data_IF_381164831670
#
_entry.id   IF_381164831670
#
_cell.length_a   1.000
_cell.length_b   1.000
_cell.length_c   1.000
_cell.angle_alpha   90.00
_cell.angle_beta   90.00
_cell.angle_gamma   90.00
#
_symmetry.space_group_name_H-M   'P 1'
#
loop_
_entity.id
_entity.type
_entity.pdbx_description
1 polymer ?
#
# COMPACT_ATOMS: atom_id res chain seq x y z
N UNK A 1 -18.88 -16.97 -4.03
CA UNK A 1 -19.48 -16.53 -2.71
C UNK A 1 -20.01 -14.91 -2.87
N UNK A 2 -20.57 -14.56 -3.49
CA UNK A 2 -21.10 -12.87 -3.08
C UNK A 2 -21.83 -13.15 -2.08
N UNK A 3 -21.40 -11.72 -1.07
CA UNK A 3 -22.28 -11.55 0.13
C UNK A 3 -24.20 -11.05 -0.42
N UNK A 4 -25.48 -10.87 -0.08
CA UNK A 4 -26.51 -10.69 -0.44
C UNK A 4 -26.20 -9.34 0.09
N UNK A 5 -26.72 -8.48 -1.29
CA UNK A 5 -27.31 -6.94 -0.98
C UNK A 5 -28.09 -6.43 -0.40
N UNK A 6 -27.80 -5.54 0.58
CA UNK A 6 -28.54 -4.74 0.95
C UNK A 6 -28.80 -3.66 0.46
N UNK A 7 -30.31 -3.68 0.24
CA UNK A 7 -30.45 -2.82 -1.15
C UNK A 7 -30.90 -1.07 -0.93
N UNK A 8 -30.47 -0.89 0.30
CA UNK A 8 -30.69 0.39 1.03
C UNK A 8 -29.86 1.60 0.83
N UNK A 9 -28.48 1.23 0.25
CA UNK A 9 -28.10 2.35 0.62
C UNK A 9 -26.37 2.19 -0.71
N UNK A 10 -26.23 2.21 -1.68
CA UNK A 10 -25.68 1.85 -2.85
C UNK A 10 -25.62 3.19 -3.62
N UNK A 11 -24.56 4.16 -3.43
CA UNK A 11 -24.75 5.16 -4.68
C UNK A 11 -24.87 4.93 -6.03
N UNK A 12 -25.31 5.64 -7.05
CA UNK A 12 -25.19 5.25 -8.53
C UNK A 12 -24.20 4.66 -8.84
N UNK A 13 -23.16 5.28 -9.09
CA UNK A 13 -22.13 4.88 -9.45
C UNK A 13 -21.55 3.55 -9.72
N UNK A 14 -22.04 2.69 -7.85
CA UNK A 14 -21.77 1.41 -7.89
C UNK A 14 -23.06 0.40 -8.51
N UNK A 15 -24.16 0.68 -8.90
CA UNK A 15 -25.15 0.22 -9.54
C UNK A 15 -24.45 0.10 -10.98
N UNK A 16 -23.87 1.34 -11.82
CA UNK A 16 -23.41 1.12 -13.13
C UNK A 16 -22.44 0.10 -12.79
N UNK A 17 -21.38 0.39 -12.02
CA UNK A 17 -20.43 -0.48 -12.36
C UNK A 17 -20.84 -1.86 -11.98
N UNK A 18 -21.84 -2.45 -11.08
CA UNK A 18 -22.19 -3.80 -11.23
C UNK A 18 -23.01 -4.14 -12.54
N UNK A 19 -23.48 -3.54 -12.93
CA UNK A 19 -24.33 -3.40 -14.23
C UNK A 19 -23.98 -3.64 -15.46
N UNK A 20 -22.60 -3.21 -15.74
CA UNK A 20 -21.59 -3.39 -16.25
C UNK A 20 -20.60 -4.25 -16.25
N UNK A 21 -20.55 -5.05 -14.99
CA UNK A 21 -19.88 -6.28 -14.71
C UNK A 21 -20.71 -7.57 -15.32
N UNK A 22 -22.10 -7.25 -14.40
CA UNK A 22 -22.93 -8.16 -15.20
C UNK A 22 -23.46 -8.74 -16.73
N UNK A 23 -22.91 -7.62 -17.04
CA UNK A 23 -22.89 -7.37 -18.94
C UNK A 23 -22.19 -8.16 -19.66
N UNK A 24 -21.05 -8.75 -18.67
CA UNK A 24 -19.88 -9.52 -19.31
C UNK A 24 -20.31 -11.05 -19.04
N UNK A 25 -20.36 -11.18 -20.59
CA UNK A 25 -20.91 -12.98 -20.74
C UNK A 25 -20.28 -14.11 -20.56
N UNK A 26 -18.76 -13.72 -20.41
CA UNK A 26 -17.73 -14.40 -20.24
C UNK A 26 -16.77 -14.14 -19.28
N UNK A 27 -16.44 -15.41 -18.54
CA UNK A 27 -15.52 -15.06 -17.35
C UNK A 27 -14.75 -16.04 -17.61
N UNK A 28 -13.25 -15.51 -17.75
CA UNK A 28 -11.89 -16.43 -18.21
C UNK A 28 -10.98 -16.44 -16.50
N UNK A 29 -10.76 -17.72 -16.11
CA UNK A 29 -10.59 -17.96 -15.10
C UNK A 29 -8.95 -18.48 -15.05
N UNK A 30 -7.63 -17.55 -14.80
CA UNK A 30 -6.17 -17.95 -14.94
C UNK A 30 -6.32 -19.35 -13.96
N UNK A 31 -5.49 -20.17 -14.17
CA UNK A 31 -5.23 -21.43 -13.39
C UNK A 31 -3.86 -21.41 -12.90
N UNK A 32 -3.12 -20.37 -12.97
CA UNK A 32 -1.19 -20.46 -13.07
C UNK A 32 -1.06 -19.17 -12.81
N UNK A 33 -0.58 -18.76 -11.73
CA UNK A 33 0.12 -18.49 -10.89
C UNK A 33 1.61 -17.95 -11.13
N UNK A 34 2.31 -17.21 -12.18
CA UNK A 34 3.11 -17.10 -13.05
C UNK A 34 4.25 -16.32 -11.69
N UNK A 35 3.98 -15.32 -10.36
CA UNK A 35 4.65 -14.94 -9.67
C UNK A 35 5.37 -15.46 -8.23
N UNK A 36 4.54 -16.87 -7.97
CA UNK A 36 6.14 -17.39 -7.59
C UNK A 36 6.21 -18.47 -8.00
N UNK A 37 7.03 -19.16 -8.08
CA UNK A 37 7.43 -20.51 -8.91
C UNK A 37 7.66 -22.14 -7.41
N UNK A 38 7.93 -21.31 -6.37
CA UNK A 38 7.82 -22.37 -5.14
C UNK A 38 6.99 -23.19 -5.05
N UNK A 39 6.85 -24.39 -5.25
CA UNK A 39 5.53 -25.52 -5.46
C UNK A 39 5.50 -25.65 -3.96
N UNK A 40 5.81 -25.59 -2.72
CA UNK A 40 5.19 -25.59 -1.70
C UNK A 40 4.91 -24.05 -0.97
N UNK A 41 5.13 -23.47 -1.70
CA UNK A 41 4.56 -21.93 -1.24
C UNK A 41 3.15 -22.11 -1.67
N UNK A 42 3.05 -22.50 -3.59
CA UNK A 42 2.12 -21.98 -4.36
C UNK A 42 0.98 -22.97 -3.58
N UNK A 43 1.32 -24.71 -3.04
CA UNK A 43 0.64 -25.40 -2.43
C UNK A 43 -0.14 -24.65 -0.87
N UNK A 44 0.90 -24.35 -0.12
CA UNK A 44 0.35 -23.51 1.21
C UNK A 44 -0.91 -21.61 0.72
N UNK A 45 -0.84 -21.39 -0.31
CA UNK A 45 -1.40 -19.99 -0.67
C UNK A 45 -2.56 -20.32 -1.09
N UNK A 46 -2.50 -22.02 -2.11
CA UNK A 46 -4.12 -22.28 -2.72
C UNK A 46 -4.90 -22.57 -1.61
N UNK A 47 -4.29 -23.05 -0.35
CA UNK A 47 -4.99 -23.88 0.41
C UNK A 47 -5.21 -22.91 1.38
N UNK A 48 -4.52 -21.59 2.22
CA UNK A 48 -4.94 -20.45 2.60
C UNK A 48 -6.25 -19.75 1.82
N UNK A 49 -6.16 -19.80 0.70
CA UNK A 49 -7.10 -18.85 0.17
C UNK A 49 -8.50 -19.88 0.52
N UNK A 50 -8.63 -20.86 0.74
CA UNK A 50 -10.30 -21.61 1.00
C UNK A 50 -10.07 -21.92 2.27
N UNK A 51 -9.14 -21.41 2.78
CA UNK A 51 -9.35 -21.56 4.58
C UNK A 51 -8.81 -22.69 5.10
N UNK A 52 -8.20 -23.75 4.04
CA UNK A 52 -7.75 -25.05 4.66
C UNK A 52 -6.16 -25.25 5.02
N UNK A 53 -5.55 -24.72 5.77
CA UNK A 53 -4.23 -24.95 6.45
C UNK A 53 -4.07 -26.41 7.09
N UNK A 54 -2.89 -26.97 6.03
CA UNK A 54 -2.71 -27.91 7.44
C UNK A 54 -1.37 -27.66 8.32
N UNK A 55 -1.26 -28.80 9.32
CA UNK A 55 0.36 -28.21 10.40
C UNK A 55 1.25 -27.98 9.86
N UNK A 56 1.30 -28.77 8.42
CA UNK A 56 2.44 -29.16 7.33
C UNK A 56 2.98 -27.12 6.64
N UNK A 57 1.72 -26.56 6.99
CA UNK A 57 1.60 -25.27 5.66
C UNK A 57 1.80 -23.88 6.96
N UNK A 58 1.61 -24.51 8.26
CA UNK A 58 1.56 -23.57 9.46
C UNK A 58 3.09 -23.43 9.78
N UNK A 59 4.18 -24.77 9.66
CA UNK A 59 5.77 -24.96 9.78
C UNK A 59 5.89 -24.42 9.27
N UNK A 60 5.52 -24.62 7.51
CA UNK A 60 6.53 -23.59 5.80
C UNK A 60 6.16 -22.45 6.08
N UNK A 61 5.01 -21.88 7.34
CA UNK A 61 4.97 -19.98 7.35
C UNK A 61 5.68 -19.73 8.38
N UNK A 62 5.53 -20.41 9.45
CA UNK A 62 6.65 -20.02 10.70
C UNK A 62 7.84 -20.33 10.49
N UNK A 63 8.35 -21.04 9.74
CA UNK A 63 9.92 -21.25 9.21
C UNK A 63 10.98 -20.49 8.26
N UNK A 64 10.24 -19.95 7.58
CA UNK A 64 10.74 -18.15 6.74
C UNK A 64 10.37 -17.23 8.08
N UNK A 65 11.28 -15.90 8.17
CA UNK A 65 11.16 -14.33 8.13
C UNK A 65 10.44 -13.90 7.03
N UNK A 66 9.37 -13.32 7.53
CA UNK A 66 8.52 -12.73 6.58
C UNK A 66 8.64 -10.66 7.15
N UNK A 67 8.78 -9.98 6.56
CA UNK A 67 8.78 -8.36 6.96
C UNK A 67 7.16 -8.76 7.28
N UNK A 68 7.15 -7.54 8.66
CA UNK A 68 5.82 -7.30 8.99
C UNK A 68 4.93 -6.82 8.13
N UNK A 69 3.88 -7.49 7.92
CA UNK A 69 2.63 -6.51 7.16
C UNK A 69 1.47 -6.39 8.50
N UNK A 70 0.94 -5.39 8.50
CA UNK A 70 0.34 -4.38 9.38
C UNK A 70 -1.09 -4.46 8.75
N UNK A 71 -2.61 -4.74 9.34
CA UNK A 71 -3.71 -4.52 8.91
C UNK A 71 -3.59 -2.65 8.79
N UNK A 72 -3.40 -2.15 9.95
CA UNK A 72 -2.93 -0.70 10.10
C UNK A 72 -1.80 0.02 9.35
N UNK A 73 -2.65 0.97 9.06
CA UNK A 73 -1.55 1.68 8.31
C UNK A 73 -0.73 2.52 9.37
N UNK A 74 -1.56 3.02 10.34
CA UNK A 74 -0.22 3.87 11.36
C UNK A 74 0.70 2.46 12.17
N UNK A 75 0.31 1.95 12.56
CA UNK A 75 1.19 0.90 13.11
C UNK A 75 2.31 0.27 12.10
N UNK A 76 2.16 0.62 10.58
CA UNK A 76 3.24 0.46 9.71
C UNK A 76 3.97 1.56 9.65
N UNK A 77 3.53 3.11 9.46
CA UNK A 77 4.34 4.39 10.21
C UNK A 77 4.98 4.44 11.16
N UNK A 78 4.35 3.81 11.70
CA UNK A 78 5.59 4.02 13.48
C UNK A 78 6.52 3.14 13.36
N UNK A 79 5.91 2.03 12.47
CA UNK A 79 7.17 0.81 12.61
C UNK A 79 8.50 0.99 11.63
N UNK A 80 8.12 1.76 10.43
CA UNK A 80 9.16 2.21 9.47
C UNK A 80 9.68 3.67 10.00
N UNK A 81 8.90 4.36 10.92
CA UNK A 81 9.98 5.25 11.55
C UNK A 81 10.78 4.95 12.64
N UNK A 82 10.50 3.46 13.74
CA UNK A 82 11.15 3.58 14.27
C UNK A 82 12.40 1.90 13.78
N UNK A 83 12.49 1.75 12.39
CA UNK A 83 13.31 1.26 11.70
C UNK A 83 14.21 1.90 11.32
N UNK A 84 13.96 3.22 10.72
CA UNK A 84 14.81 3.90 10.12
C UNK A 84 15.90 4.75 11.28
N UNK A 85 15.05 4.51 12.66
CA UNK A 85 15.76 5.38 13.59
C UNK A 85 17.07 4.43 14.00
N UNK A 86 16.36 2.57 14.01
CA UNK A 86 17.68 1.78 14.68
C UNK A 86 18.21 1.36 13.03
N UNK A 87 17.78 1.71 11.97
CA UNK A 87 19.33 1.48 10.79
C UNK A 87 20.10 2.72 10.92
N UNK A 88 19.39 4.02 10.89
CA UNK A 88 20.62 4.63 11.03
C UNK A 88 21.96 5.00 12.01
N UNK A 89 21.37 4.33 13.54
CA UNK A 89 22.54 4.13 14.52
C UNK A 89 23.14 2.72 14.12
N UNK A 90 22.35 1.61 13.98
CA UNK A 90 23.55 0.67 13.71
C UNK A 90 24.15 0.74 12.45
N UNK A 91 23.66 1.16 11.26
CA UNK A 91 24.67 1.51 10.07
C UNK A 91 25.69 2.85 10.13
N UNK A 92 25.35 3.94 11.44
CA UNK A 92 26.25 4.72 11.51
C UNK A 92 25.91 5.83 10.56
N UNK A 93 25.30 5.89 9.53
CA UNK A 93 24.23 6.77 8.53
C UNK A 93 24.06 7.84 9.41
N UNK A 94 24.07 8.79 8.50
CA UNK A 94 23.10 10.30 9.44
C UNK A 94 21.42 9.92 8.36
N UNK A 95 20.70 10.45 9.69
CA UNK A 95 19.34 10.66 9.12
C UNK A 95 19.23 11.77 8.46
N UNK A 96 18.23 11.64 7.58
CA UNK A 96 17.91 12.90 6.60
C UNK A 96 15.97 12.92 6.94
N UNK A 97 16.00 14.13 7.57
CA UNK A 97 14.63 14.76 7.17
C UNK A 97 13.92 15.59 6.25
N UNK A 98 13.28 14.74 5.51
CA UNK A 98 13.01 15.86 4.23
C UNK A 98 11.09 16.59 4.20
N UNK A 99 10.93 17.41 5.06
CA UNK A 99 9.63 18.13 4.65
C UNK A 99 8.85 18.20 3.48
N UNK A 100 7.57 18.32 3.55
CA UNK A 100 6.81 18.58 2.17
C UNK A 100 6.90 19.83 2.27
N UNK A 101 6.59 20.28 0.90
CA UNK A 101 6.38 22.20 0.63
C UNK A 101 5.12 21.71 -0.21
N UNK A 102 4.35 22.15 0.57
CA UNK A 102 2.71 22.40 0.14
C UNK A 102 2.28 23.86 -0.60
N UNK A 103 1.87 23.84 -1.68
CA UNK A 103 1.45 25.25 -2.22
C UNK A 103 0.10 24.97 -2.95
N UNK A 104 -0.29 26.44 -3.41
CA UNK A 104 -1.55 26.23 -4.06
C UNK A 104 -1.63 27.12 -5.43
N UNK A 105 -1.44 26.99 -5.98
CA UNK A 105 -1.40 27.92 -7.51
C UNK A 105 0.07 28.70 -7.32
N UNK A 106 1.41 27.74 -7.11
CA UNK A 106 2.32 28.51 -6.73
C UNK A 106 2.84 29.65 -5.36
N UNK A 107 1.94 29.66 -4.88
CA UNK A 107 2.05 30.29 -3.64
C UNK A 107 2.23 29.58 -2.47
N UNK A 108 2.64 29.97 -1.17
CA UNK A 108 2.64 29.26 -0.23
C UNK A 108 0.91 29.43 0.74
N UNK A 109 0.59 28.12 1.32
CA UNK A 109 -0.56 28.33 1.73
C UNK A 109 -0.55 29.20 3.23
N UNK A 110 -1.84 29.66 3.17
CA UNK A 110 -2.45 30.39 4.36
C UNK A 110 -2.58 29.60 6.23
N UNK A 111 -2.46 30.31 6.74
CA UNK A 111 -2.89 29.52 8.09
C UNK A 111 -4.02 28.99 8.34
N UNK A 112 -5.30 29.52 7.31
CA UNK A 112 -6.52 28.96 7.59
C UNK A 112 -6.69 27.68 6.65
N UNK A 113 -5.79 27.81 5.60
CA UNK A 113 -5.51 26.50 4.71
C UNK A 113 -4.83 25.19 5.50
N UNK A 114 -3.85 25.90 5.79
CA UNK A 114 -2.87 24.60 6.61
C UNK A 114 -3.72 23.88 7.69
N UNK A 115 -4.70 24.70 8.44
CA UNK A 115 -5.92 24.51 9.66
C UNK A 115 -6.82 23.53 8.73
N UNK A 116 -7.46 24.03 7.44
CA UNK A 116 -8.04 22.90 7.16
C UNK A 116 -7.54 21.82 6.62
N UNK A 117 -6.52 21.38 6.32
CA UNK A 117 -5.43 20.74 5.65
C UNK A 117 -5.67 19.76 7.20
N UNK A 118 -5.40 19.98 8.17
CA UNK A 118 -4.72 19.31 9.45
C UNK A 118 -6.17 18.88 10.22
N UNK A 119 -7.47 19.48 9.80
CA UNK A 119 -8.25 19.28 10.38
C UNK A 119 -9.42 18.68 9.80
N UNK A 120 -9.34 18.47 8.35
CA UNK A 120 -9.59 17.33 7.40
C UNK A 120 -10.01 15.92 8.05
N UNK A 121 -10.67 15.44 8.24
CA UNK A 121 -10.89 14.09 8.78
C UNK A 121 -10.97 13.09 7.38
N UNK A 122 -10.25 11.97 7.50
CA UNK A 122 -10.30 11.05 6.53
C UNK A 122 -11.20 10.81 5.81
N UNK A 123 -11.87 11.87 5.09
CA UNK A 123 -13.47 10.95 4.92
C UNK A 123 -13.50 9.58 4.23
N UNK A 124 -14.38 9.28 4.57
CA UNK A 124 -14.41 7.55 4.30
C UNK A 124 -15.56 8.23 2.63
N UNK A 125 -15.09 7.65 1.73
CA UNK A 125 -15.80 7.84 0.67
C UNK A 125 -15.58 8.65 -0.66
N UNK A 126 -15.02 8.32 -1.59
CA UNK A 126 -15.46 8.97 -2.78
C UNK A 126 -15.20 10.48 -3.10
N UNK A 127 -13.71 11.19 -2.99
CA UNK A 127 -14.13 12.28 -4.20
C UNK A 127 -12.46 12.18 -5.08
N UNK A 128 -12.35 12.05 -6.55
CA UNK A 128 -11.76 12.37 -7.34
C UNK A 128 -9.76 12.52 -6.78
N UNK A 129 -9.33 11.34 -7.29
CA UNK A 129 -7.99 10.94 -6.49
C UNK A 129 -7.50 12.10 -6.18
N UNK A 130 -7.26 12.12 -4.43
CA UNK A 130 -7.11 12.59 -3.88
C UNK A 130 -5.16 13.02 -3.91
N UNK A 131 -4.39 13.80 -4.20
CA UNK A 131 -2.82 13.45 -4.47
C UNK A 131 -2.25 13.04 -3.23
N UNK A 132 -1.85 11.90 -3.39
CA UNK A 132 -0.96 11.42 -2.66
C UNK A 132 -0.95 11.72 -0.90
N UNK A 133 -1.80 10.86 -0.23
CA UNK A 133 -1.64 10.77 1.30
C UNK A 133 0.12 10.50 1.62
N UNK A 134 0.85 11.42 1.33
CA UNK A 134 2.03 11.72 1.67
C UNK A 134 2.42 12.04 2.78
N UNK A 135 3.64 11.20 3.59
CA UNK A 135 3.29 12.01 5.55
C UNK A 135 4.11 13.20 4.90
N UNK A 136 3.57 14.50 5.92
CA UNK A 136 4.53 15.93 6.09
C UNK A 136 5.79 15.86 6.06
N UNK A 137 6.59 14.62 6.75
CA UNK A 137 8.40 14.71 6.52
C UNK A 137 8.36 13.59 6.07
N UNK A 138 9.25 12.99 5.15
CA UNK A 138 10.20 11.68 5.32
C UNK A 138 11.26 11.65 5.99
N UNK A 139 11.85 10.55 6.38
CA UNK A 139 13.06 10.84 6.92
C UNK A 139 13.65 9.42 6.30
N UNK A 140 14.84 9.49 5.62
CA UNK A 140 16.05 8.61 5.07
C UNK A 140 17.15 8.79 5.33
N UNK A 141 17.67 7.64 5.68
CA UNK A 141 19.15 7.24 5.53
C UNK A 141 19.48 6.36 4.61
N UNK A 142 21.22 6.24 4.06
CA UNK A 142 21.65 5.82 3.37
C UNK A 142 21.59 4.08 3.56
N UNK A 143 21.26 3.41 2.42
CA UNK A 143 21.10 2.18 2.49
C UNK A 143 19.65 1.40 3.43
N UNK A 144 19.00 2.45 3.11
CA UNK A 144 17.41 2.50 3.42
C UNK A 144 16.88 1.90 2.00
N UNK A 145 15.72 0.71 2.91
CA UNK A 145 14.53 0.14 1.45
C UNK A 145 13.82 1.84 1.80
N UNK A 146 13.36 2.06 0.41
CA UNK A 146 12.15 3.08 0.13
C UNK A 146 11.58 2.22 -1.52
N UNK A 147 9.84 2.91 -1.37
CA UNK A 147 9.56 2.18 -2.24
C UNK A 147 9.05 3.55 -2.95
N UNK A 148 8.59 3.22 -4.27
CA UNK A 148 8.22 4.69 -5.12
C UNK A 148 6.75 4.94 -5.03
N UNK A 149 5.66 5.74 -4.94
CA UNK A 149 4.53 5.95 -4.78
C UNK A 149 3.79 6.62 -5.65
N UNK A 150 4.27 6.66 -6.75
CA UNK A 150 3.80 7.40 -7.73
C UNK A 150 4.65 7.11 -8.96
N UNK A 151 3.76 6.67 -10.44
CA UNK A 151 4.56 6.54 -11.49
C UNK A 151 4.84 7.79 -11.96
N UNK A 152 6.64 7.51 -12.48
CA UNK A 152 7.22 8.34 -12.78
C UNK A 152 7.74 8.66 -13.77
N UNK A 153 8.39 7.13 -14.14
CA UNK A 153 8.95 6.32 -15.46
C UNK A 153 8.74 4.94 -15.72
N UNK A 154 7.04 4.67 -16.32
CA UNK A 154 6.79 3.11 -16.47
C UNK A 154 8.19 2.45 -17.18
N UNK A 155 8.63 3.18 -18.39
CA UNK A 155 9.34 2.48 -19.07
C UNK A 155 10.67 1.77 -18.81
N UNK A 156 11.24 3.02 -17.49
CA UNK A 156 12.36 2.86 -17.24
C UNK A 156 12.27 2.28 -14.94
N UNK A 157 11.14 1.31 -15.16
CA UNK A 157 10.23 0.68 -13.87
C UNK A 157 10.68 1.75 -12.93
N UNK A 158 10.55 3.06 -12.96
CA UNK A 158 9.93 3.77 -11.66
C UNK A 158 8.83 4.29 -11.95
N UNK A 159 7.84 3.28 -11.29
CA UNK A 159 6.35 2.68 -11.44
C UNK A 159 6.46 2.52 -9.65
N UNK A 160 4.92 3.16 -9.28
CA UNK A 160 3.97 2.68 -7.99
C UNK A 160 4.79 1.66 -7.79
N UNK A 161 5.18 1.30 -6.45
CA UNK A 161 5.82 -0.25 -6.14
C UNK A 161 6.93 -0.72 -6.29
N UNK A 162 7.51 -0.19 -6.84
CA UNK A 162 8.68 -0.12 -6.90
C UNK A 162 9.88 0.16 -5.65
N UNK A 163 10.33 -0.85 -5.28
CA UNK A 163 11.38 -0.76 -4.15
C UNK A 163 13.04 -1.36 -4.53
N UNK A 164 13.41 -0.06 -3.37
CA UNK A 164 15.05 0.06 -3.22
C UNK A 164 15.72 0.58 -2.84
N UNK A 165 16.86 0.75 -2.65
CA UNK A 165 17.77 1.12 -1.25
C UNK A 165 18.52 2.61 -1.69
N UNK A 166 18.88 3.51 -0.83
CA UNK A 166 19.30 4.97 -1.04
C UNK A 166 20.90 4.50 -1.05
N UNK A 167 21.69 5.14 -1.96
CA UNK A 167 22.88 5.09 -2.37
C UNK A 167 23.26 6.46 -1.98
N UNK A 168 23.01 7.30 -1.58
CA UNK A 168 23.60 8.62 -1.35
C UNK A 168 22.57 9.72 -1.56
#
# INVERSE_FOLDING_TARGET
LYWLRSLHHDPEDKRLGSEIYAAFTNVIILKDQMHVTDPEWIDLLRHARRGKCSERHLHLLRSRRHQPMTPRHGVHTEWNAAAAKLHSSSTKHQLFTSPAKDMVKKRPLTVAEHRGIALKPAQSGKSKMEPGRLPTAVDVAIRMHVMVTTNIDIDRDVANGACSKVVG
#
